data_IF_064494076777
#
_entry.id   IF_064494076777
#
_cell.length_a   1.000
_cell.length_b   1.000
_cell.length_c   1.000
_cell.angle_alpha   90.00
_cell.angle_beta   90.00
_cell.angle_gamma   90.00
#
_symmetry.space_group_name_H-M   'P 1'
#
loop_
_entity.id
_entity.type
_entity.pdbx_description
1 polymer ?
#
# COMPACT_ATOMS: atom_id res chain seq x y z
N UNK A 1 9.55 10.40 1.66
CA UNK A 1 10.07 8.55 1.19
C UNK A 1 10.25 7.75 2.21
N UNK A 2 9.47 6.43 1.65
CA UNK A 2 8.88 5.73 2.73
C UNK A 2 9.83 4.36 2.63
N UNK A 3 10.28 4.00 3.05
CA UNK A 3 11.00 2.51 2.99
C UNK A 3 10.30 1.45 4.07
N UNK A 4 10.11 0.24 3.07
CA UNK A 4 9.07 -0.75 3.59
C UNK A 4 9.73 -1.87 4.09
N UNK A 5 9.95 -2.53 5.25
CA UNK A 5 10.81 -3.28 5.51
C UNK A 5 10.01 -4.85 5.98
N UNK A 6 10.59 -5.93 4.94
CA UNK A 6 9.25 -6.90 5.12
C UNK A 6 10.33 -7.77 6.57
N UNK A 7 9.44 -7.95 7.40
CA UNK A 7 9.83 -8.53 8.61
C UNK A 7 9.39 -10.06 8.66
N UNK A 8 10.22 -10.59 8.14
CA UNK A 8 10.51 -11.76 8.28
C UNK A 8 11.87 -12.20 9.07
N UNK A 9 11.55 -13.70 9.95
CA UNK A 9 12.75 -14.19 10.20
C UNK A 9 13.44 -14.43 11.80
N UNK A 10 13.08 -14.50 12.85
CA UNK A 10 14.30 -14.98 13.91
C UNK A 10 14.64 -16.33 13.71
N UNK A 11 15.93 -16.07 12.60
CA UNK A 11 16.16 -18.17 12.64
C UNK A 11 15.32 -18.90 11.30
N UNK A 12 15.42 -19.06 10.49
CA UNK A 12 15.54 -21.09 10.08
C UNK A 12 14.51 -21.62 10.28
N UNK A 13 13.37 -21.42 10.86
CA UNK A 13 12.44 -22.48 11.12
C UNK A 13 11.51 -22.19 9.94
N UNK A 14 11.46 -20.99 9.21
CA UNK A 14 10.53 -20.77 8.29
C UNK A 14 10.53 -21.69 6.60
N UNK A 15 11.42 -22.40 6.59
CA UNK A 15 11.61 -23.59 5.52
C UNK A 15 10.74 -24.87 6.05
N UNK A 16 10.06 -24.87 7.20
CA UNK A 16 9.55 -26.03 7.87
C UNK A 16 8.34 -25.64 8.14
N UNK A 17 7.86 -24.16 8.50
CA UNK A 17 6.49 -23.46 9.06
C UNK A 17 6.21 -22.56 7.87
N UNK A 18 5.29 -22.65 7.10
CA UNK A 18 4.85 -21.89 6.29
C UNK A 18 4.08 -20.55 6.77
N UNK A 19 4.37 -20.03 8.11
CA UNK A 19 3.51 -19.83 8.56
C UNK A 19 3.53 -18.32 8.96
N UNK A 20 2.94 -17.67 8.58
CA UNK A 20 2.54 -16.06 8.07
C UNK A 20 2.64 -15.27 9.65
N UNK A 21 3.76 -14.70 10.44
CA UNK A 21 3.71 -13.60 11.52
C UNK A 21 5.00 -13.05 11.32
N UNK A 22 5.52 -12.35 12.47
CA UNK A 22 6.21 -10.95 12.41
C UNK A 22 6.40 -9.76 13.34
N UNK A 23 6.36 -9.98 14.46
CA UNK A 23 6.22 -9.39 15.32
C UNK A 23 7.69 -9.02 16.22
N UNK A 24 8.69 -9.73 15.91
CA UNK A 24 9.44 -9.50 16.55
C UNK A 24 10.80 -8.91 15.74
N UNK A 25 12.16 -8.64 15.56
CA UNK A 25 12.72 -8.30 14.70
C UNK A 25 14.23 -9.47 14.79
N UNK A 26 14.34 -9.24 13.56
CA UNK A 26 15.82 -10.25 13.48
C UNK A 26 17.12 -9.78 13.90
N UNK A 27 17.48 -9.96 14.68
CA UNK A 27 18.82 -9.23 15.45
C UNK A 27 20.11 -9.58 14.60
N UNK A 28 20.07 -10.48 13.79
CA UNK A 28 21.07 -10.46 12.85
C UNK A 28 20.96 -9.21 11.63
N UNK A 29 19.63 -9.30 11.14
CA UNK A 29 19.68 -8.30 9.83
C UNK A 29 19.52 -6.76 10.57
N UNK A 30 19.25 -6.73 11.94
CA UNK A 30 18.82 -5.47 12.36
C UNK A 30 19.05 -5.32 14.16
N UNK A 31 20.23 -5.34 14.19
CA UNK A 31 21.43 -5.90 15.27
C UNK A 31 21.11 -4.37 16.77
N UNK A 32 20.55 -3.64 15.73
CA UNK A 32 19.39 -1.97 16.39
C UNK A 32 18.65 -1.27 16.12
N UNK A 33 17.75 -2.29 16.24
CA UNK A 33 16.17 -1.60 15.29
C UNK A 33 15.73 0.00 15.97
N UNK A 34 15.72 0.48 16.71
CA UNK A 34 16.11 1.03 17.41
C UNK A 34 16.69 2.29 17.14
N UNK A 35 18.29 2.21 16.74
CA UNK A 35 18.85 3.19 16.25
C UNK A 35 18.49 3.54 14.84
N UNK A 36 17.92 2.17 13.86
CA UNK A 36 17.98 2.26 12.84
C UNK A 36 16.42 3.40 12.77
N UNK A 37 15.64 2.86 13.13
CA UNK A 37 13.92 4.00 13.23
C UNK A 37 14.17 5.21 13.62
N UNK A 38 15.27 5.66 14.51
CA UNK A 38 15.96 7.08 14.77
C UNK A 38 16.33 7.52 14.20
N UNK A 39 17.30 6.52 12.95
CA UNK A 39 18.07 7.36 12.18
C UNK A 39 17.14 8.07 10.65
N UNK A 40 15.97 6.70 10.99
CA UNK A 40 14.96 7.25 9.36
C UNK A 40 14.24 8.70 9.46
N UNK A 41 14.04 8.67 10.83
CA UNK A 41 13.28 9.66 11.56
C UNK A 41 14.11 11.22 11.76
N UNK A 42 15.61 10.92 11.69
CA UNK A 42 16.33 12.11 11.60
C UNK A 42 16.25 12.53 10.44
N UNK A 43 16.24 11.44 9.67
CA UNK A 43 16.24 12.43 8.15
C UNK A 43 14.60 12.54 7.06
N UNK A 44 14.00 12.97 8.34
CA UNK A 44 12.56 12.57 7.96
C UNK A 44 11.79 11.74 7.00
N UNK A 45 12.13 10.80 7.18
CA UNK A 45 11.80 9.11 6.32
C UNK A 45 10.34 8.73 7.29
N UNK A 46 9.25 7.92 6.55
CA UNK A 46 8.42 7.35 7.61
C UNK A 46 8.44 6.05 7.79
N UNK A 47 8.74 5.12 8.76
CA UNK A 47 8.78 3.61 8.94
C UNK A 47 7.22 2.92 8.89
N UNK A 48 7.47 1.87 8.19
CA UNK A 48 6.14 1.30 7.87
C UNK A 48 7.06 -0.55 8.05
N UNK A 49 6.39 -1.45 8.63
CA UNK A 49 6.19 -3.14 8.77
C UNK A 49 5.21 -3.41 7.94
N UNK A 50 5.65 -4.35 6.86
CA UNK A 50 4.71 -5.37 6.28
C UNK A 50 4.35 -6.60 7.16
N UNK A 51 3.13 -6.38 7.96
CA UNK A 51 2.46 -7.66 8.94
C UNK A 51 1.34 -8.71 8.56
N UNK A 52 2.08 -9.78 8.53
CA UNK A 52 1.15 -10.71 8.82
C UNK A 52 0.77 -11.29 10.20
N UNK A 53 -0.90 -11.28 10.34
CA UNK A 53 -0.82 -12.01 11.39
C UNK A 53 -1.84 -13.20 11.68
N UNK A 54 -2.01 -13.82 10.39
CA UNK A 54 -3.16 -15.23 10.08
C UNK A 54 -2.48 -16.11 11.50
N UNK A 55 -1.54 -16.47 11.70
CA UNK A 55 -0.72 -17.62 12.33
C UNK A 55 -0.92 -17.41 13.81
N UNK A 56 -1.07 -15.66 14.51
CA UNK A 56 -1.44 -15.28 15.80
C UNK A 56 0.17 -14.86 16.34
N UNK A 57 0.19 -14.94 17.53
CA UNK A 57 1.51 -14.62 18.33
C UNK A 57 2.58 -16.33 18.39
N UNK A 58 3.51 -16.30 17.56
CA UNK A 58 4.16 -17.73 17.79
C UNK A 58 4.99 -17.72 18.77
N UNK A 59 5.45 -18.68 19.42
CA UNK A 59 6.65 -18.96 20.94
C UNK A 59 7.64 -18.14 20.55
N UNK A 60 8.08 -17.92 19.41
CA UNK A 60 9.71 -17.23 19.17
C UNK A 60 9.53 -15.66 18.89
N UNK A 61 8.02 -15.06 19.18
CA UNK A 61 7.77 -13.69 18.99
C UNK A 61 8.19 -13.27 21.00
N UNK A 62 8.81 -11.88 20.67
CA UNK A 62 9.32 -11.45 22.08
C UNK A 62 8.21 -11.30 22.71
N UNK A 63 7.19 -10.78 22.10
CA UNK A 63 5.73 -10.91 23.38
C UNK A 63 5.07 -12.06 23.48
N UNK A 64 5.72 -13.15 23.28
CA UNK A 64 4.70 -14.28 23.25
C UNK A 64 4.59 -15.01 24.60
N UNK A 65 5.13 -14.67 25.64
CA UNK A 65 5.04 -14.67 26.96
C UNK A 65 3.85 -14.08 27.99
N UNK A 66 4.37 -12.68 27.17
CA UNK A 66 2.93 -12.03 28.11
C UNK A 66 1.98 -11.77 27.48
N UNK A 67 1.74 -11.97 26.16
CA UNK A 67 0.37 -12.62 25.48
C UNK A 67 -0.12 -13.72 25.83
N UNK A 68 0.81 -15.20 26.31
CA UNK A 68 -0.05 -15.91 27.05
C UNK A 68 -0.41 -16.00 28.21
N UNK A 69 0.26 -14.90 28.78
CA UNK A 69 -0.40 -14.95 30.58
C UNK A 69 -1.14 -13.56 30.75
N UNK A 70 -1.50 -12.79 29.33
CA UNK A 70 -2.31 -11.53 29.37
C UNK A 70 -4.08 -12.62 28.58
N UNK A 71 -3.78 -13.77 27.99
CA UNK A 71 -4.77 -14.67 27.70
C UNK A 71 -5.52 -15.49 28.36
N UNK A 72 -4.41 -15.60 29.11
CA UNK A 72 -4.91 -17.02 30.57
C UNK A 72 -4.69 -18.15 29.74
N UNK A 73 -3.85 -18.35 28.90
CA UNK A 73 -3.44 -19.54 28.21
C UNK A 73 -2.36 -20.14 29.05
N UNK A 74 -2.78 -21.15 28.71
CA UNK A 74 -1.94 -22.67 29.97
C UNK A 74 -0.01 -22.05 29.66
N UNK A 75 0.63 -22.47 30.17
CA UNK A 75 2.23 -22.90 29.99
C UNK A 75 2.56 -23.29 28.53
N UNK A 76 2.38 -24.45 28.40
CA UNK A 76 2.22 -25.02 27.28
C UNK A 76 1.80 -24.93 26.25
N UNK A 77 1.19 -23.84 25.89
CA UNK A 77 0.89 -23.35 24.80
C UNK A 77 1.75 -23.16 23.36
N UNK A 78 1.43 -23.31 21.91
CA UNK A 78 2.06 -23.52 21.09
C UNK A 78 2.78 -21.98 20.69
N UNK A 79 1.19 -21.17 20.49
CA UNK A 79 1.06 -20.27 20.14
C UNK A 79 -0.24 -19.36 20.61
N UNK A 80 -0.52 -18.35 20.34
CA UNK A 80 -1.36 -17.56 20.71
C UNK A 80 -2.72 -17.24 19.49
N UNK A 81 -3.85 -18.07 19.35
CA UNK A 81 -4.45 -17.88 18.58
C UNK A 81 -4.81 -16.75 17.56
N UNK A 82 -5.02 -16.17 16.63
CA UNK A 82 -5.37 -14.80 15.96
C UNK A 82 -7.26 -14.61 16.05
N UNK A 83 -7.18 -13.96 17.30
CA UNK A 83 -8.95 -13.63 17.44
C UNK A 83 -9.37 -12.31 17.24
N UNK A 84 -9.21 -11.75 16.04
CA UNK A 84 -9.17 -10.15 15.96
C UNK A 84 -11.18 -9.85 16.53
N UNK A 85 -11.94 -10.43 16.86
CA UNK A 85 -13.62 -10.42 16.72
C UNK A 85 -13.13 -10.69 18.71
N UNK A 86 -12.33 -10.56 19.59
CA UNK A 86 -12.36 -11.16 20.87
C UNK A 86 -11.62 -9.83 21.39
N UNK A 87 -12.36 -8.92 22.02
CA UNK A 87 -11.99 -7.76 22.57
C UNK A 87 -10.98 -7.64 23.71
N UNK A 88 -11.09 -8.95 24.50
CA UNK A 88 -9.81 -9.16 25.34
C UNK A 88 -8.62 -9.50 24.18
N UNK A 89 -8.69 -10.10 23.19
CA UNK A 89 -7.25 -10.44 22.35
C UNK A 89 -6.91 -9.17 21.74
N UNK A 90 -7.58 -8.40 20.99
CA UNK A 90 -7.29 -7.79 20.74
C UNK A 90 -6.46 -6.05 21.30
N UNK A 91 -7.27 -6.26 22.86
CA UNK A 91 -6.45 -4.69 23.66
C UNK A 91 -5.47 -5.31 23.87
N UNK A 92 -5.21 -6.67 24.13
CA UNK A 92 -3.82 -7.19 24.48
C UNK A 92 -3.21 -7.09 23.14
N UNK A 93 -3.37 -7.29 22.22
CA UNK A 93 -2.44 -7.61 21.05
C UNK A 93 -2.05 -6.12 20.46
N UNK A 94 -2.78 -5.16 20.56
CA UNK A 94 -2.51 -3.64 20.23
C UNK A 94 -1.85 -3.16 21.57
N UNK A 95 -1.50 -3.69 22.49
CA UNK A 95 -0.96 -3.04 23.64
C UNK A 95 0.35 -3.65 23.74
N UNK A 96 0.50 -5.34 24.28
CA UNK A 96 1.18 -5.88 24.45
C UNK A 96 2.49 -5.97 22.92
N UNK A 97 1.44 -5.89 22.00
CA UNK A 97 2.30 -6.19 20.71
C UNK A 97 3.04 -5.37 19.51
N UNK A 98 1.85 -4.90 19.24
CA UNK A 98 1.94 -3.55 18.63
C UNK A 98 2.59 -2.08 19.09
N UNK A 99 1.90 -2.01 20.35
CA UNK A 99 2.48 -0.49 20.84
C UNK A 99 3.95 -0.15 21.00
N UNK A 100 4.49 -1.11 21.23
CA UNK A 100 6.28 -1.21 21.82
C UNK A 100 7.01 -1.24 20.41
N UNK A 101 6.45 -1.47 19.17
CA UNK A 101 6.81 -1.21 17.68
C UNK A 101 6.84 0.21 17.25
N UNK A 102 5.19 0.61 17.17
CA UNK A 102 4.99 2.01 17.50
C UNK A 102 5.81 3.12 18.32
N UNK A 103 5.83 2.62 19.52
CA UNK A 103 6.67 3.65 20.53
C UNK A 103 8.27 3.31 19.92
N UNK A 104 8.90 2.50 19.67
CA UNK A 104 10.08 2.60 19.04
C UNK A 104 10.26 3.37 17.50
N UNK A 105 9.53 3.66 16.80
CA UNK A 105 9.32 4.54 15.82
C UNK A 105 8.16 4.29 14.26
N UNK A 106 7.78 3.09 14.70
CA UNK A 106 6.87 2.69 13.81
C UNK A 106 5.53 3.57 13.33
N UNK A 107 5.69 4.34 12.22
CA UNK A 107 4.50 5.45 11.95
C UNK A 107 3.23 4.99 11.58
N UNK A 108 3.05 4.11 10.94
CA UNK A 108 2.11 3.17 10.23
C UNK A 108 1.87 1.54 9.94
N UNK A 109 1.15 1.04 9.71
CA UNK A 109 1.31 -0.32 9.05
C UNK A 109 0.70 -1.18 7.75
N UNK A 110 1.52 -1.82 7.19
CA UNK A 110 1.39 -2.15 5.71
C UNK A 110 0.95 -4.00 5.98
N UNK A 111 -0.87 -3.98 6.02
CA UNK A 111 -1.82 -4.97 6.34
C UNK A 111 -1.48 -6.15 4.97
N UNK A 112 -0.86 -6.81 5.21
CA UNK A 112 -0.63 -8.04 3.69
C UNK A 112 -1.07 -8.95 4.07
N UNK A 113 -1.97 -9.42 4.51
CA UNK A 113 -3.36 -10.63 4.71
C UNK A 113 -4.23 -10.82 3.64
N UNK A 114 -4.30 -11.74 2.83
CA UNK A 114 -5.14 -12.25 1.89
C UNK A 114 -6.41 -12.22 2.18
N UNK A 115 -7.29 -11.63 1.22
CA UNK A 115 -8.68 -11.38 1.07
C UNK A 115 -9.81 -12.51 1.02
N UNK A 116 -10.63 -12.63 1.58
CA UNK A 116 -12.01 -13.26 0.76
C UNK A 116 -12.05 -14.79 1.08
N UNK A 117 -11.09 -15.43 1.75
CA UNK A 117 -11.85 -16.54 2.42
C UNK A 117 -12.44 -16.78 3.19
N UNK A 118 -13.60 -16.96 3.43
CA UNK A 118 -14.63 -17.51 4.72
C UNK A 118 -14.02 -18.90 5.19
N UNK A 119 -13.46 -18.93 5.89
CA UNK A 119 -12.47 -19.92 6.69
C UNK A 119 -12.17 -19.57 8.11
N UNK A 120 -11.65 -20.89 8.97
CA UNK A 120 -10.95 -20.37 10.19
C UNK A 120 -9.63 -19.52 9.94
N UNK A 121 -9.27 -19.59 8.76
CA UNK A 121 -7.70 -19.33 9.05
C UNK A 121 -7.49 -17.63 8.85
N UNK A 122 -9.00 -17.02 8.70
CA UNK A 122 -9.15 -15.39 9.41
C UNK A 122 -9.23 -15.06 10.48
N UNK A 123 -9.42 -16.02 11.96
CA UNK A 123 -9.42 -15.99 12.81
C UNK A 123 -11.18 -15.34 13.03
N UNK A 124 -11.95 -14.88 12.52
CA UNK A 124 -13.08 -14.39 12.08
C UNK A 124 -14.02 -15.48 11.63
N UNK A 125 -14.76 -16.01 12.57
CA UNK A 125 -16.05 -16.93 12.55
C UNK A 125 -17.53 -16.41 13.06
N UNK A 126 -17.52 -15.47 12.22
CA UNK A 126 -18.69 -14.34 12.07
C UNK A 126 -19.67 -14.38 10.84
N UNK A 127 -20.50 -14.78 10.41
CA UNK A 127 -20.89 -14.70 9.32
C UNK A 127 -21.36 -12.94 9.06
N UNK A 128 -21.02 -13.01 7.65
CA UNK A 128 -21.60 -11.54 7.34
C UNK A 128 -20.58 -10.43 7.82
N UNK A 129 -19.52 -10.84 8.53
CA UNK A 129 -18.55 -10.02 8.77
C UNK A 129 -16.82 -10.34 7.76
N UNK A 130 -16.81 -8.67 7.10
CA UNK A 130 -15.51 -8.91 5.86
C UNK A 130 -14.86 -9.02 6.98
N UNK A 131 -13.35 -10.15 6.80
CA UNK A 131 -12.80 -9.88 7.70
C UNK A 131 -11.51 -8.46 7.39
N UNK A 132 -11.38 -8.25 6.18
CA UNK A 132 -10.23 -7.26 5.79
C UNK A 132 -10.94 -5.83 6.21
N UNK A 133 -12.17 -5.87 5.97
CA UNK A 133 -13.00 -4.31 6.75
C UNK A 133 -12.93 -4.05 8.02
N UNK A 134 -13.01 -5.68 8.69
CA UNK A 134 -12.90 -5.20 10.26
C UNK A 134 -11.57 -5.12 10.87
N UNK A 135 -10.55 -5.64 10.30
CA UNK A 135 -9.07 -5.40 10.56
C UNK A 135 -8.86 -4.42 10.39
N UNK A 136 -8.90 -3.49 9.15
CA UNK A 136 -9.14 -2.21 8.59
C UNK A 136 -9.29 -1.69 9.99
N UNK A 137 -10.29 -1.32 10.21
CA UNK A 137 -11.27 -0.73 11.54
C UNK A 137 -10.61 -0.83 12.54
N UNK A 138 -10.04 -2.12 12.98
CA UNK A 138 -9.28 -2.18 14.57
C UNK A 138 -7.95 -1.50 14.44
N UNK A 139 -7.22 -1.83 13.00
CA UNK A 139 -5.74 -0.96 13.04
C UNK A 139 -6.05 0.36 12.85
N UNK A 140 -6.75 0.77 12.15
CA UNK A 140 -7.63 2.10 12.05
C UNK A 140 -7.67 3.58 13.28
N UNK A 141 -8.40 2.52 14.51
CA UNK A 141 -9.23 2.82 15.34
C UNK A 141 -8.13 2.23 16.37
N UNK A 142 -7.07 2.02 16.38
CA UNK A 142 -5.99 1.79 17.26
C UNK A 142 -5.70 3.09 18.15
N UNK A 143 -6.00 3.33 19.40
CA UNK A 143 -6.00 4.21 20.46
C UNK A 143 -4.24 4.73 20.42
N UNK A 144 -3.51 3.75 20.46
CA UNK A 144 -1.83 4.13 20.72
C UNK A 144 -1.59 4.14 19.07
N UNK A 145 -1.97 4.81 17.99
CA UNK A 145 -1.64 4.98 16.98
C UNK A 145 -1.85 6.64 16.80
N UNK A 146 -2.77 7.23 17.08
CA UNK A 146 -3.21 8.39 17.30
C UNK A 146 -2.56 9.63 18.03
N UNK A 147 -1.80 9.06 18.98
CA UNK A 147 -0.76 9.77 19.75
C UNK A 147 -1.02 10.10 21.12
N UNK A 148 -0.57 10.87 22.11
CA UNK A 148 -1.08 11.48 23.07
C UNK A 148 -2.02 12.10 23.49
N UNK A 149 -3.22 12.50 23.83
CA UNK A 149 -4.20 13.27 23.72
C UNK A 149 -3.40 14.93 23.88
N UNK A 150 -2.66 15.22 24.34
CA UNK A 150 -1.71 15.99 24.87
C UNK A 150 -1.01 16.36 23.24
N UNK A 151 -1.15 15.72 22.38
CA UNK A 151 -0.39 15.48 21.19
C UNK A 151 -0.67 16.07 20.02
N UNK A 152 -0.18 16.99 18.86
CA UNK A 152 -1.55 17.06 17.99
C UNK A 152 -1.26 15.39 17.21
N UNK A 153 -2.87 15.22 16.90
CA UNK A 153 -3.47 14.00 16.30
C UNK A 153 -3.16 13.29 15.59
N UNK A 154 -2.50 12.53 15.26
CA UNK A 154 -1.45 11.62 14.13
C UNK A 154 -2.80 11.38 13.57
N UNK A 155 -2.53 10.98 11.64
CA UNK A 155 -3.62 10.93 10.86
C UNK A 155 -3.29 9.18 11.03
N UNK A 156 -4.03 8.32 11.29
CA UNK A 156 -3.91 7.40 10.82
C UNK A 156 -3.81 6.62 9.15
N UNK A 157 -2.65 5.83 9.11
CA UNK A 157 -2.59 5.52 7.54
C UNK A 157 -2.49 4.26 7.88
N UNK A 158 -2.77 3.35 6.70
CA UNK A 158 -2.49 2.04 6.27
C UNK A 158 -2.55 1.50 5.57
N UNK A 159 -1.98 0.48 4.73
CA UNK A 159 -1.74 0.27 3.19
C UNK A 159 -2.36 -1.49 3.56
N UNK A 160 -3.52 -1.28 2.73
CA UNK A 160 -4.09 -2.48 3.07
C UNK A 160 -5.12 -3.14 1.36
N UNK A 161 -5.28 -4.36 1.38
CA UNK A 161 -6.26 -4.69 0.01
C UNK A 161 -7.52 -4.38 0.34
N UNK A 162 -8.54 -4.77 -0.68
CA UNK A 162 -9.91 -3.97 -1.03
C UNK A 162 -10.88 -4.49 0.22
N UNK A 163 -11.28 -3.82 0.92
CA UNK A 163 -12.24 -4.55 2.31
C UNK A 163 -13.53 -4.26 2.14
N UNK A 164 -14.14 -4.20 0.76
CA UNK A 164 -15.29 -3.45 -0.17
C UNK A 164 -15.63 -2.64 0.45
N UNK A 165 -17.47 -2.06 -0.06
CA UNK A 165 -18.15 -1.01 0.14
C UNK A 165 -17.83 -0.15 1.62
N UNK A 166 -17.65 0.75 1.87
CA UNK A 166 -16.93 1.84 3.01
C UNK A 166 -15.46 1.56 3.21
N UNK A 167 -14.98 0.18 2.53
CA UNK A 167 -13.54 0.48 3.11
C UNK A 167 -12.27 2.08 2.58
N UNK A 168 -13.14 2.85 2.19
CA UNK A 168 -12.45 4.34 1.66
C UNK A 168 -12.19 5.09 3.43
N UNK A 169 -12.74 4.82 4.47
CA UNK A 169 -12.54 5.59 5.73
C UNK A 169 -11.13 4.89 6.39
N UNK A 170 -10.53 3.54 5.64
CA UNK A 170 -9.54 3.19 5.87
C UNK A 170 -8.50 2.92 4.78
N UNK A 171 -7.74 4.35 4.60
CA UNK A 171 -7.11 4.63 3.29
C UNK A 171 -5.35 3.75 3.64
N UNK A 172 -5.19 3.34 3.24
CA UNK A 172 -4.69 3.28 1.39
C UNK A 172 -4.97 2.08 0.92
N UNK A 173 -5.80 1.60 -0.33
CA UNK A 173 -5.95 0.15 -0.28
C UNK A 173 -4.53 0.32 -1.59
N UNK A 174 -4.35 -1.07 -2.24
CA UNK A 174 -3.28 -1.57 -3.01
C UNK A 174 -3.93 -2.42 -4.46
N UNK A 175 -3.07 -2.73 -4.91
CA UNK A 175 -3.90 -3.55 -6.53
C UNK A 175 -2.77 -4.91 -6.02
N UNK A 176 -2.46 -5.19 -5.46
CA UNK A 176 -2.05 -6.69 -4.97
C UNK A 176 -0.42 -6.82 -5.69
N UNK A 177 -0.29 -8.05 -5.51
CA UNK A 177 1.18 -8.39 -6.31
C UNK A 177 0.91 -8.83 -8.16
N UNK A 178 0.91 -7.78 -8.98
CA UNK A 178 1.27 -7.61 -10.50
C UNK A 178 2.21 -8.20 -11.23
N UNK A 179 2.12 -8.77 -12.29
CA UNK A 179 2.77 -8.77 -13.10
C UNK A 179 3.52 -8.15 -13.95
N UNK A 180 4.52 -7.63 -14.33
CA UNK A 180 5.20 -6.53 -15.03
C UNK A 180 4.95 -6.98 -16.27
N UNK A 181 3.84 -6.45 -16.88
CA UNK A 181 3.89 -6.51 -18.83
C UNK A 181 3.11 -5.15 -18.94
N UNK A 182 3.04 -4.89 -20.85
CA UNK A 182 2.35 -3.86 -21.02
C UNK A 182 0.71 -4.11 -21.03
N UNK A 183 1.03 -5.03 -20.55
CA UNK A 183 -0.58 -5.28 -20.43
C UNK A 183 -1.67 -5.01 -19.10
N UNK A 184 -0.83 -5.62 -18.06
CA UNK A 184 -0.82 -5.10 -16.54
C UNK A 184 -0.67 -3.22 -16.44
N UNK A 185 0.20 -2.82 -17.10
CA UNK A 185 -0.10 -1.61 -16.44
C UNK A 185 -1.01 -0.61 -17.79
N UNK A 186 -1.86 -1.62 -18.80
CA UNK A 186 -2.79 -0.60 -19.21
C UNK A 186 -4.12 -1.14 -18.53
N UNK A 187 -4.37 -2.56 -18.07
CA UNK A 187 -5.06 -2.64 -16.81
C UNK A 187 -5.08 -1.71 -15.58
N UNK A 188 -3.93 -1.32 -15.13
CA UNK A 188 -3.75 -0.93 -13.82
C UNK A 188 -4.40 0.46 -13.81
N UNK A 189 -4.15 1.28 -14.98
CA UNK A 189 -4.53 2.72 -15.26
C UNK A 189 -5.96 2.35 -15.18
N UNK A 190 -6.67 1.62 -15.77
CA UNK A 190 -8.67 2.01 -16.16
C UNK A 190 -9.19 1.34 -14.40
N UNK A 191 -8.10 0.09 -13.98
CA UNK A 191 -8.25 -0.65 -12.35
C UNK A 191 -8.05 0.70 -11.45
N UNK A 192 -6.93 1.35 -11.43
CA UNK A 192 -6.91 2.61 -10.47
C UNK A 192 -8.34 3.92 -10.78
N UNK A 193 -8.48 3.73 -11.78
CA UNK A 193 -9.81 4.70 -11.82
C UNK A 193 -11.22 3.90 -11.45
N UNK A 194 -11.55 3.06 -11.22
CA UNK A 194 -12.71 2.27 -11.02
C UNK A 194 -12.30 2.30 -9.77
N UNK A 195 -11.29 1.93 -8.64
CA UNK A 195 -11.41 2.36 -7.64
C UNK A 195 -11.70 3.41 -7.11
N UNK A 196 -11.53 5.21 -7.52
CA UNK A 196 -12.06 5.98 -7.40
C UNK A 196 -13.83 6.41 -7.75
N UNK A 197 -14.74 5.01 -7.91
CA UNK A 197 -15.48 5.23 -8.68
C UNK A 197 -16.72 4.77 -7.12
N UNK A 198 -15.48 3.70 -6.07
CA UNK A 198 -16.30 3.62 -5.05
C UNK A 198 -15.72 4.14 -3.84
N UNK A 199 -15.23 5.54 -4.24
CA UNK A 199 -14.90 6.44 -3.23
C UNK A 199 -13.49 5.92 -2.71
N UNK A 200 -12.56 5.25 -3.47
CA UNK A 200 -11.37 4.43 -2.84
C UNK A 200 -10.10 4.87 -3.69
N UNK A 201 -10.49 6.27 -3.55
CA UNK A 201 -9.95 7.09 -4.27
C UNK A 201 -7.79 7.06 -4.06
N UNK A 202 -8.01 6.73 -2.97
CA UNK A 202 -6.13 6.45 -2.81
C UNK A 202 -5.99 4.95 -2.61
N UNK A 203 -5.72 5.04 -4.20
CA UNK A 203 -5.70 3.74 -4.61
C UNK A 203 -4.01 3.34 -4.72
N UNK A 204 -3.47 2.30 -4.72
CA UNK A 204 -1.78 2.15 -5.27
C UNK A 204 -1.93 1.15 -5.73
N UNK A 205 -0.95 0.91 -6.89
CA UNK A 205 -0.09 0.37 -7.49
C UNK A 205 1.34 -0.05 -7.48
N UNK A 206 2.43 -1.27 -7.42
CA UNK A 206 3.56 -1.59 -7.40
C UNK A 206 4.07 -0.91 -9.12
N UNK A 207 4.85 0.14 -8.71
CA UNK A 207 5.57 0.92 -9.76
C UNK A 207 6.51 -0.27 -10.56
N UNK A 208 6.20 -0.57 -11.81
CA UNK A 208 7.31 -1.43 -12.39
C UNK A 208 6.77 -2.83 -12.25
N UNK A 209 5.51 -3.44 -11.92
CA UNK A 209 5.07 -4.67 -10.90
C UNK A 209 5.98 -5.29 -9.84
N UNK A 210 5.19 -6.46 -9.44
CA UNK A 210 5.75 -6.68 -8.72
C UNK A 210 6.75 -8.01 -8.90
N UNK A 211 5.94 -8.70 -9.49
CA UNK A 211 6.90 -10.67 -9.60
C UNK A 211 8.14 -10.46 -10.06
N UNK A 212 8.47 -9.78 -11.03
CA UNK A 212 9.87 -9.99 -11.71
C UNK A 212 10.29 -8.52 -11.97
N UNK A 213 11.36 -8.61 -12.63
CA UNK A 213 11.89 -7.42 -13.38
C UNK A 213 11.36 -6.51 -14.30
N UNK A 214 10.69 -5.64 -14.47
CA UNK A 214 10.18 -4.81 -15.87
C UNK A 214 11.39 -4.41 -16.60
N UNK A 215 11.36 -4.59 -18.00
CA UNK A 215 12.30 -3.94 -19.17
C UNK A 215 12.25 -2.47 -18.77
N UNK A 216 13.42 -1.97 -18.58
CA UNK A 216 13.89 -0.32 -18.53
C UNK A 216 12.91 0.44 -19.27
N UNK A 217 12.46 0.28 -20.68
CA UNK A 217 11.19 1.05 -20.73
C UNK A 217 9.92 0.85 -20.58
N UNK A 218 9.50 -0.37 -20.00
CA UNK A 218 8.09 -0.62 -18.98
C UNK A 218 7.92 0.07 -18.07
N UNK A 219 9.32 0.47 -17.20
CA UNK A 219 9.59 1.04 -15.90
C UNK A 219 8.98 2.12 -16.27
N UNK A 220 10.44 2.64 -16.94
CA UNK A 220 9.91 4.37 -17.25
C UNK A 220 8.67 4.55 -17.33
N UNK A 221 8.06 4.41 -18.40
CA UNK A 221 6.61 4.61 -18.64
C UNK A 221 5.23 4.68 -17.22
N UNK A 222 5.96 3.22 -16.62
CA UNK A 222 5.01 3.14 -15.33
C UNK A 222 5.30 4.33 -14.43
N UNK A 223 6.88 4.61 -13.93
CA UNK A 223 7.12 5.95 -13.16
C UNK A 223 6.35 7.57 -13.72
N UNK A 224 6.15 7.28 -15.19
CA UNK A 224 5.36 8.25 -15.68
C UNK A 224 4.49 8.63 -15.43
N UNK A 225 3.22 7.18 -15.64
CA UNK A 225 1.98 7.19 -15.01
C UNK A 225 1.89 7.40 -13.83
N UNK A 226 2.97 7.10 -12.55
CA UNK A 226 2.75 6.98 -11.07
C UNK A 226 2.77 7.97 -10.56
N UNK A 227 3.68 9.40 -11.32
CA UNK A 227 3.59 10.71 -11.37
C UNK A 227 2.00 11.47 -11.16
N UNK A 228 1.37 10.78 -11.95
CA UNK A 228 -0.09 11.05 -11.82
C UNK A 228 -1.00 10.40 -11.68
N UNK A 229 -0.63 9.13 -10.47
CA UNK A 229 -1.20 8.40 -9.42
C UNK A 229 -1.85 8.97 -8.25
N UNK A 230 -2.69 8.31 -7.79
CA UNK A 230 -3.25 8.63 -6.49
C UNK A 230 -2.32 8.84 -5.37
N UNK A 231 -1.21 7.40 -5.18
CA UNK A 231 -0.13 6.92 -4.61
C UNK A 231 1.42 6.49 -5.81
N UNK A 232 1.91 7.25 -5.15
CA UNK A 232 3.36 7.14 -5.80
C UNK A 232 4.70 6.03 -4.77
N UNK A 233 4.29 4.49 -5.16
CA UNK A 233 4.65 3.85 -4.58
C UNK A 233 5.99 2.25 -5.21
N UNK A 234 7.32 2.76 -5.46
CA UNK A 234 7.87 1.43 -5.82
C UNK A 234 8.16 0.63 -4.78
N UNK A 235 7.57 -1.18 -5.57
CA UNK A 235 7.77 -1.88 -4.38
C UNK A 235 8.07 -3.23 -5.71
N UNK A 236 8.18 -4.33 -5.35
CA UNK A 236 8.53 -5.70 -5.64
C UNK A 236 8.77 -6.52 -4.91
N UNK A 237 9.04 -7.74 -5.22
CA UNK A 237 9.77 -9.03 -4.78
C UNK A 237 10.57 -9.25 -4.16
N UNK A 238 10.89 -9.91 -3.10
CA UNK A 238 11.96 -10.22 -1.98
C UNK A 238 13.07 -11.14 -3.48
N UNK A 239 13.67 -10.11 -4.39
CA UNK A 239 14.23 -10.84 -4.76
C UNK A 239 15.56 -9.77 -5.40
N UNK A 240 17.05 -10.50 -5.17
CA UNK A 240 18.19 -9.36 -5.66
C UNK A 240 18.14 -8.77 -7.07
N UNK A 241 17.40 -9.71 -8.23
CA UNK A 241 18.02 -9.31 -9.27
C UNK A 241 16.61 -8.12 -9.54
N UNK A 242 15.56 -8.11 -8.67
CA UNK A 242 14.48 -7.10 -8.70
C UNK A 242 14.88 -5.83 -8.22
N UNK A 243 16.13 -5.16 -8.42
CA UNK A 243 16.40 -3.32 -8.12
C UNK A 243 15.62 -2.87 -9.22
N UNK A 244 14.73 -1.55 -7.93
CA UNK A 244 13.88 -0.65 -8.47
C UNK A 244 14.23 0.67 -8.47
N UNK A 245 15.76 0.61 -7.96
CA UNK A 245 16.17 2.01 -7.87
C UNK A 245 16.60 3.01 -8.96
N UNK A 246 16.03 3.50 -9.54
CA UNK A 246 16.24 4.09 -10.77
C UNK A 246 17.29 4.59 -11.52
N UNK A 247 18.65 4.98 -10.82
CA UNK A 247 19.70 4.96 -11.00
C UNK A 247 20.42 3.31 -11.40
N UNK A 248 19.89 2.13 -11.35
CA UNK A 248 20.53 0.97 -12.04
C UNK A 248 20.48 0.94 -13.43
N UNK A 249 18.66 1.75 -13.95
CA UNK A 249 18.61 1.81 -15.04
C UNK A 249 19.51 2.40 -16.42
N UNK A 250 19.43 2.18 -17.32
CA UNK A 250 20.22 2.73 -18.28
C UNK A 250 20.10 4.07 -17.83
N UNK A 251 20.74 5.10 -18.62
CA UNK A 251 21.15 6.38 -17.95
C UNK A 251 19.84 7.57 -18.71
N UNK A 252 19.82 6.98 -20.15
CA UNK A 252 18.54 7.93 -20.78
C UNK A 252 17.20 7.18 -19.93
N UNK A 253 16.93 6.31 -19.55
CA UNK A 253 16.02 5.99 -18.66
C UNK A 253 15.94 6.28 -17.54
N UNK A 254 17.12 6.68 -16.66
CA UNK A 254 17.57 7.50 -15.44
C UNK A 254 16.88 9.06 -15.30
N UNK A 255 17.26 9.69 -16.31
CA UNK A 255 17.09 10.85 -16.27
C UNK A 255 15.66 11.71 -16.33
N UNK A 256 14.44 10.25 -17.33
CA UNK A 256 13.41 10.70 -17.40
C UNK A 256 12.25 9.97 -15.82
N UNK A 257 13.05 9.37 -15.58
CA UNK A 257 11.99 8.86 -14.34
C UNK A 257 12.45 9.27 -13.33
N UNK A 258 14.11 9.99 -13.27
CA UNK A 258 14.26 11.44 -12.33
C UNK A 258 13.56 12.66 -12.66
N UNK A 259 12.66 13.18 -13.55
CA UNK A 259 12.29 14.15 -13.58
C UNK A 259 10.71 13.98 -13.47
N UNK A 260 10.27 12.61 -13.51
CA UNK A 260 8.87 12.18 -13.29
C UNK A 260 8.88 11.96 -11.58
N UNK A 261 9.96 11.67 -10.71
CA UNK A 261 9.84 11.80 -9.78
C UNK A 261 9.55 13.43 -8.67
N UNK A 262 10.73 14.11 -9.07
CA UNK A 262 11.03 15.46 -8.82
C UNK A 262 9.77 16.37 -9.52
N UNK A 263 8.90 15.84 -10.77
CA UNK A 263 7.74 16.60 -10.92
C UNK A 263 6.66 16.03 -9.99
N UNK A 264 6.19 14.57 -9.63
CA UNK A 264 5.63 14.73 -8.39
C UNK A 264 5.61 15.23 -7.18
N UNK A 265 7.02 15.32 -6.83
CA UNK A 265 7.39 16.08 -5.72
C UNK A 265 7.17 17.82 -5.62
N UNK A 266 6.96 18.26 -7.14
CA UNK A 266 6.94 18.99 -6.81
C UNK A 266 4.88 19.70 -7.28
N UNK A 267 4.57 19.00 -7.83
CA UNK A 267 3.18 18.69 -7.52
C UNK A 267 2.08 18.56 -5.87
N UNK A 268 3.11 17.94 -4.70
CA UNK A 268 2.73 17.90 -3.46
C UNK A 268 1.64 19.40 -3.04
N UNK A 269 1.68 20.01 -3.47
CA UNK A 269 0.75 21.12 -3.53
C UNK A 269 -1.01 21.51 -3.83
N UNK A 270 -0.85 21.11 -5.08
CA UNK A 270 -2.06 20.43 -6.03
C UNK A 270 -2.61 19.42 -5.23
N UNK A 271 -1.55 18.19 -5.29
CA UNK A 271 -1.99 16.89 -4.54
C UNK A 271 -2.89 16.64 -3.31
N UNK A 272 -2.09 17.61 -2.32
CA UNK A 272 -3.27 18.17 -1.18
C UNK A 272 -4.27 18.71 -1.15
N UNK A 273 -4.42 19.70 -2.11
CA UNK A 273 -5.26 20.39 -1.99
C UNK A 273 -6.32 19.79 -2.66
N UNK A 274 -6.47 18.46 -3.47
CA UNK A 274 -7.28 17.86 -3.86
C UNK A 274 -7.38 16.32 -3.00
N UNK A 275 -6.61 16.45 -1.99
CA UNK A 275 -6.28 15.41 -1.13
C UNK A 275 -7.91 15.97 0.41
N UNK A 276 -7.52 17.33 0.50
CA UNK A 276 -8.33 18.24 1.14
C UNK A 276 -10.23 18.00 0.72
N UNK A 277 -9.96 18.10 -0.86
CA UNK A 277 -11.35 18.48 -1.28
C UNK A 277 -11.91 16.70 -1.13
N UNK A 278 -11.24 16.13 -1.45
CA UNK A 278 -11.87 14.11 -1.56
C UNK A 278 -12.19 14.14 0.26
N UNK A 279 -11.65 14.52 0.96
CA UNK A 279 -11.82 14.87 2.42
C UNK A 279 -13.09 15.31 3.00
N UNK A 280 -13.34 16.57 1.62
CA UNK A 280 -14.89 17.29 1.98
C UNK A 280 -15.68 16.71 1.60
N UNK A 281 -15.65 16.26 0.01
CA UNK A 281 -16.78 15.95 -0.41
C UNK A 281 -16.90 14.66 -1.11
N UNK A 282 -15.81 13.98 -0.96
CA UNK A 282 -15.81 12.69 -1.48
C UNK A 282 -15.14 12.31 -2.56
N UNK A 283 -15.03 13.73 -3.65
CA UNK A 283 -14.30 13.66 -4.76
C UNK A 283 -12.77 13.91 -4.57
N UNK A 284 -12.58 12.20 -5.41
CA UNK A 284 -11.02 11.82 -5.51
C UNK A 284 -10.33 12.63 -6.36
N UNK A 285 -9.16 12.96 -6.25
CA UNK A 285 -8.24 13.52 -7.21
C UNK A 285 -7.77 12.89 -8.76
N UNK A 286 -8.50 11.63 -8.59
CA UNK A 286 -8.92 10.49 -9.61
C UNK A 286 -9.92 11.00 -10.03
N UNK A 287 -10.24 11.57 -11.48
CA UNK A 287 -11.98 11.45 -12.17
C UNK A 287 -11.85 11.19 -13.16
N UNK A 288 -12.43 10.14 -13.09
CA UNK A 288 -13.16 9.83 -14.79
C UNK A 288 -13.93 10.76 -15.48
N UNK A 289 -13.38 10.22 -17.05
CA UNK A 289 -13.93 11.86 -17.90
C UNK A 289 -15.70 11.94 -17.46
N UNK A 290 -16.33 10.63 -17.61
CA UNK A 290 -18.19 10.78 -17.06
C UNK A 290 -18.48 11.41 -16.18
N UNK A 291 -16.79 11.54 -15.00
CA UNK A 291 -17.44 12.55 -14.23
C UNK A 291 -17.87 14.17 -14.27
N UNK A 292 -17.30 14.36 -15.37
CA UNK A 292 -17.17 16.09 -15.70
C UNK A 292 -17.98 15.93 -17.15
N UNK A 293 -17.92 14.87 -17.91
CA UNK A 293 -18.96 14.71 -19.05
C UNK A 293 -19.47 13.50 -19.31
N UNK A 294 -20.93 13.55 -18.42
CA UNK A 294 -21.49 12.04 -18.07
C UNK A 294 -22.34 12.25 -18.96
N UNK A 295 -22.63 12.99 -19.70
CA UNK A 295 -23.78 12.74 -21.20
C UNK A 295 -23.01 12.80 -22.43
N UNK A 296 -21.65 12.26 -22.63
CA UNK A 296 -20.29 12.00 -23.19
C UNK A 296 -20.45 10.46 -23.70
N UNK A 297 -20.83 9.82 -24.67
CA UNK A 297 -20.43 8.19 -24.63
C UNK A 297 -19.07 8.59 -24.77
N UNK A 298 -18.41 9.47 -25.89
CA UNK A 298 -16.78 8.98 -25.33
C UNK A 298 -16.10 8.87 -24.12
N UNK A 299 -17.03 9.74 -22.99
CA UNK A 299 -16.00 9.28 -21.87
C UNK A 299 -16.54 8.05 -20.95
N UNK A 300 -17.44 7.50 -21.54
CA UNK A 300 -17.19 5.66 -20.97
C UNK A 300 -16.48 5.06 -21.90
N UNK A 301 -16.04 5.21 -23.29
CA UNK A 301 -14.95 4.53 -24.10
C UNK A 301 -13.99 5.01 -23.69
N UNK A 302 -13.37 5.72 -23.08
CA UNK A 302 -12.06 6.06 -23.22
C UNK A 302 -11.52 5.73 -21.43
N UNK A 303 -11.42 4.67 -21.75
CA UNK A 303 -11.07 4.25 -19.94
C UNK A 303 -9.60 4.20 -19.57
N UNK A 304 -8.49 4.68 -20.51
CA UNK A 304 -7.25 4.67 -19.78
C UNK A 304 -6.54 6.27 -20.10
N UNK A 305 -7.62 6.87 -19.94
CA UNK A 305 -7.48 8.63 -19.80
C UNK A 305 -8.32 8.83 -18.51
N UNK A 306 -7.87 10.47 -17.89
CA UNK A 306 -8.30 10.84 -16.97
C UNK A 306 -7.96 11.74 -16.80
N UNK A 307 -8.79 12.50 -15.30
CA UNK A 307 -8.63 14.21 -15.02
C UNK A 307 -8.28 13.84 -13.61
N UNK A 308 -6.55 14.07 -13.53
CA UNK A 308 -5.74 14.13 -12.45
C UNK A 308 -5.90 15.45 -11.89
N UNK A 309 -6.84 15.47 -10.64
CA UNK A 309 -7.93 17.00 -10.19
C UNK A 309 -8.71 17.87 -11.43
N UNK A 310 -9.30 18.42 -11.61
CA UNK A 310 -9.74 19.34 -12.34
C UNK A 310 -8.94 19.88 -14.09
N UNK A 311 -7.82 20.02 -13.25
CA UNK A 311 -6.81 21.20 -13.73
C UNK A 311 -5.23 20.39 -14.97
N UNK A 312 -5.89 18.93 -14.59
CA UNK A 312 -4.43 18.08 -15.47
C UNK A 312 -5.36 16.59 -16.46
N UNK A 313 -5.02 16.42 -17.43
CA UNK A 313 -5.69 15.78 -18.59
C UNK A 313 -4.26 14.66 -18.65
N UNK A 314 -4.81 13.35 -17.85
CA UNK A 314 -3.68 12.19 -18.38
C UNK A 314 -3.68 11.17 -18.94
N UNK A 315 -2.85 11.02 -19.81
CA UNK A 315 -3.50 9.35 -20.93
C UNK A 315 -1.93 8.97 -20.97
N UNK A 316 -1.58 8.12 -19.85
CA UNK A 316 -0.59 7.12 -20.17
C UNK A 316 -0.20 6.53 -21.08
N UNK A 317 1.03 6.56 -21.53
CA UNK A 317 1.72 4.89 -22.54
C UNK A 317 1.43 3.62 -21.88
N UNK A 318 0.56 2.79 -22.49
CA UNK A 318 0.55 1.26 -21.99
C UNK A 318 1.15 0.71 -22.91
N UNK A 319 2.02 0.43 -23.80
CA UNK A 319 2.75 -0.21 -25.01
C UNK A 319 4.08 0.05 -25.50
N UNK A 320 4.83 -0.93 -25.83
CA UNK A 320 6.19 -0.56 -26.04
C UNK A 320 6.12 0.14 -27.57
N UNK A 321 7.41 1.27 -27.51
CA UNK A 321 8.05 1.50 -28.77
C UNK A 321 7.75 0.87 -29.84
N UNK A 322 7.83 1.15 -30.96
CA UNK A 322 7.49 0.13 -31.72
C UNK A 322 9.26 0.24 -32.48
N UNK A 323 9.91 -1.41 -33.31
CA UNK A 323 11.14 -1.24 -32.99
C UNK A 323 11.93 -0.52 -34.46
N UNK A 324 10.54 -0.55 -35.10
CA UNK A 324 11.02 0.45 -36.42
C UNK A 324 11.06 1.29 -36.44
N UNK A 325 9.94 2.28 -36.36
CA UNK A 325 8.99 3.41 -37.11
C UNK A 325 9.56 4.20 -35.00
N UNK A 326 9.92 3.74 -34.31
CA UNK A 326 10.28 4.26 -33.08
C UNK A 326 8.90 5.39 -32.32
N UNK A 327 7.76 4.85 -32.81
CA UNK A 327 6.63 5.90 -32.31
C UNK A 327 5.89 4.94 -31.81
N UNK A 328 4.94 5.44 -30.98
CA UNK A 328 3.52 4.69 -29.88
C UNK A 328 2.74 5.75 -30.71
N UNK A 329 1.44 5.44 -31.25
CA UNK A 329 0.68 5.77 -31.42
C UNK A 329 -0.79 5.85 -29.84
N UNK A 330 -1.37 6.79 -29.44
CA UNK A 330 -2.50 6.83 -28.39
C UNK A 330 -3.44 7.74 -29.15
N UNK A 331 -4.73 6.78 -29.26
CA UNK A 331 -5.77 8.01 -29.49
C UNK A 331 -6.40 8.67 -28.09
N UNK A 332 -6.68 9.75 -28.07
CA UNK A 332 -6.93 10.20 -26.80
C UNK A 332 -8.55 10.80 -27.06
N UNK A 333 -9.47 11.29 -26.42
CA UNK A 333 -10.26 12.35 -26.54
C UNK A 333 -10.25 13.46 -25.94
N UNK A 334 -10.48 14.15 -26.95
CA UNK A 334 -10.28 15.91 -26.29
C UNK A 334 -11.83 16.28 -25.45
N UNK A 335 -11.67 16.57 -24.91
CA UNK A 335 -13.09 17.34 -24.01
C UNK A 335 -13.48 18.69 -24.98
N UNK A 336 -14.56 19.12 -24.86
CA UNK A 336 -14.64 20.68 -25.57
C UNK A 336 -14.02 21.58 -25.12
N UNK A 337 -13.98 21.69 -23.60
CA UNK A 337 -13.95 22.91 -23.01
C UNK A 337 -12.08 22.66 -22.78
N UNK A 338 -11.36 22.00 -23.48
CA UNK A 338 -9.82 21.77 -23.16
C UNK A 338 -9.51 22.10 -24.57
N UNK A 339 -9.95 23.09 -25.85
CA UNK A 339 -9.75 23.21 -27.17
C UNK A 339 -9.66 24.95 -27.04
#
# INVERSE_FOLDING_TARGET
>A
MQFSFFQNEKFGLAEIYTDLTGFTWNDHLFPNPQGFLAWCKANNLKNTLNLHFASGIQKWEDTFNEMVEAMGLNASALYVPWKPVDPKFVNNFLKITLKPLQDMGIDFWWLDWRQGEEGPKTGINMPNLNPTFWINYLFFTNPYQWGPIDEPVKRPFLLHSWGGLGNHRYQIGFSGNVNPSWSSLNYQVSFTLRASNVLFGYWSHDIGGHLKPPPAELYTRWIQWGAFSPIFRIHSSKSALDDRRIWVYPLANYKIMHEFMVLRGSMVPYIYTYAREAHDTGLSLLRALYFEYPEADESYIFNNQYFFGPHIMAAPITQAVNETSQVVNKTIWIPPWYR
#
